data_IF_958611553340
#
_entry.id   IF_958611553340
#
_cell.length_a   1.000
_cell.length_b   1.000
_cell.length_c   1.000
_cell.angle_alpha   90.00
_cell.angle_beta   90.00
_cell.angle_gamma   90.00
#
_symmetry.space_group_name_H-M   'P 1'
#
loop_
_entity.id
_entity.type
_entity.pdbx_description
1 polymer ?
#
# COMPACT_ATOMS: atom_id res chain seq x y z
N UNK A 1 -0.39 -34.88 -12.49
CA UNK A 1 0.44 -34.00 -11.32
C UNK A 1 1.77 -33.31 -11.33
N UNK A 2 1.77 -33.99 -12.98
CA UNK A 2 3.01 -32.42 -13.76
C UNK A 2 2.58 -31.54 -14.25
N UNK A 3 1.06 -31.34 -14.54
CA UNK A 3 0.47 -30.36 -15.48
C UNK A 3 0.81 -29.05 -14.67
N UNK A 4 -0.02 -28.69 -13.74
CA UNK A 4 -0.19 -27.80 -12.21
C UNK A 4 1.47 -27.25 -12.06
N UNK A 5 2.60 -28.47 -12.12
CA UNK A 5 3.90 -27.68 -11.93
C UNK A 5 4.82 -27.16 -12.89
N UNK A 6 4.47 -27.91 -14.20
CA UNK A 6 4.92 -26.85 -15.58
C UNK A 6 4.28 -25.47 -15.41
N UNK A 7 3.15 -25.12 -15.10
CA UNK A 7 2.45 -24.23 -15.33
C UNK A 7 2.70 -23.34 -14.04
N UNK A 8 3.17 -23.40 -12.98
CA UNK A 8 3.13 -22.23 -12.19
C UNK A 8 4.86 -22.13 -12.18
N UNK A 9 5.71 -22.82 -12.85
CA UNK A 9 6.93 -22.65 -13.30
C UNK A 9 7.11 -21.82 -14.16
N UNK A 10 6.15 -22.06 -15.32
CA UNK A 10 6.31 -21.03 -16.33
C UNK A 10 6.00 -19.92 -16.29
N UNK A 11 5.21 -19.39 -15.25
CA UNK A 11 4.45 -18.22 -15.12
C UNK A 11 5.18 -17.52 -14.22
N UNK A 12 6.22 -18.63 -13.35
CA UNK A 12 7.14 -17.81 -12.69
C UNK A 12 8.49 -17.25 -13.16
N UNK A 13 8.78 -17.95 -14.04
CA UNK A 13 9.60 -17.53 -14.76
C UNK A 13 9.48 -16.56 -16.15
N UNK A 14 7.92 -16.36 -16.33
CA UNK A 14 7.41 -15.29 -17.29
C UNK A 14 7.36 -13.92 -16.24
N UNK A 15 6.64 -13.99 -15.01
CA UNK A 15 6.42 -13.28 -13.80
C UNK A 15 7.02 -13.04 -12.96
N UNK A 16 8.23 -13.36 -13.09
CA UNK A 16 9.24 -13.69 -11.55
C UNK A 16 8.11 -13.82 -10.42
N UNK A 17 8.70 -13.72 -9.22
CA UNK A 17 8.37 -14.45 -8.00
C UNK A 17 7.23 -13.20 -7.73
N UNK A 18 5.32 -13.76 -6.76
CA UNK A 18 5.57 -12.61 -6.81
C UNK A 18 5.89 -11.89 -5.42
N UNK A 19 6.14 -10.53 -5.18
CA UNK A 19 6.96 -9.44 -4.78
C UNK A 19 6.24 -10.02 -3.29
N UNK A 20 7.25 -10.13 -2.55
CA UNK A 20 7.04 -10.09 -0.91
C UNK A 20 6.31 -8.67 -0.48
N UNK A 21 5.18 -8.87 0.48
CA UNK A 21 4.70 -8.20 1.34
C UNK A 21 5.28 -7.77 2.50
N UNK A 22 6.08 -6.96 2.55
CA UNK A 22 6.39 -6.00 4.21
C UNK A 22 5.83 -5.85 4.70
N UNK A 23 5.28 -6.14 5.72
CA UNK A 23 4.50 -5.76 7.18
C UNK A 23 5.15 -4.31 7.90
N UNK A 24 5.13 -2.89 7.58
CA UNK A 24 5.39 -1.86 7.87
C UNK A 24 4.33 -0.99 9.03
N UNK A 25 4.60 -0.94 10.25
CA UNK A 25 4.21 -0.04 11.15
C UNK A 25 3.75 1.46 11.14
N UNK A 26 2.48 1.61 11.55
CA UNK A 26 2.00 2.92 11.26
C UNK A 26 2.40 3.75 12.36
N UNK A 27 3.08 4.63 12.46
CA UNK A 27 3.28 5.58 13.87
C UNK A 27 2.45 6.76 13.68
N UNK A 28 1.94 7.60 12.38
CA UNK A 28 1.15 8.42 12.14
C UNK A 28 0.38 7.54 10.44
N UNK A 29 -1.62 7.55 11.03
CA UNK A 29 -1.79 7.46 9.69
C UNK A 29 -3.30 8.46 9.94
N UNK A 30 -3.18 9.99 9.18
CA UNK A 30 -4.08 10.55 9.13
C UNK A 30 -4.74 11.01 7.87
N UNK A 31 -5.85 11.32 7.53
CA UNK A 31 -6.94 12.02 6.67
C UNK A 31 -7.58 12.91 6.96
N UNK A 32 -7.46 13.75 6.35
CA UNK A 32 -9.06 14.74 6.82
C UNK A 32 -9.62 15.19 5.14
N UNK A 33 -10.80 15.44 5.58
CA UNK A 33 -11.65 15.77 4.45
C UNK A 33 -12.34 17.47 5.04
N UNK A 34 -13.32 18.24 3.38
CA UNK A 34 -13.74 19.47 4.21
C UNK A 34 -14.84 18.91 4.94
N UNK A 35 -15.25 19.90 6.09
CA UNK A 35 -16.53 19.99 6.38
C UNK A 35 -17.97 20.51 5.87
N UNK A 36 -17.73 21.18 4.51
CA UNK A 36 -18.52 21.71 3.70
C UNK A 36 -19.69 20.36 2.75
N UNK A 37 -20.86 20.98 2.84
CA UNK A 37 -21.75 20.47 2.22
C UNK A 37 -22.11 21.53 0.57
N UNK A 38 -21.48 21.15 -0.73
CA UNK A 38 -20.49 20.16 -0.90
C UNK A 38 -19.13 20.16 -0.44
N UNK A 39 -18.42 19.14 -0.02
CA UNK A 39 -17.40 19.25 0.01
C UNK A 39 -16.21 19.54 -0.93
N UNK A 40 -15.95 20.38 -0.53
CA UNK A 40 -14.30 20.93 -0.94
C UNK A 40 -13.08 19.73 -1.05
N UNK A 41 -12.96 18.85 -2.36
CA UNK A 41 -12.19 17.76 -2.65
C UNK A 41 -10.53 18.73 -2.73
N UNK A 42 -10.17 19.80 -2.73
CA UNK A 42 -8.68 20.61 -2.85
C UNK A 42 -8.10 20.57 -1.31
N UNK A 43 -9.16 20.74 -0.18
CA UNK A 43 -9.24 20.48 1.28
C UNK A 43 -8.69 19.09 1.64
N UNK A 44 -8.65 18.00 1.06
CA UNK A 44 -8.50 17.12 1.48
C UNK A 44 -6.96 16.70 1.79
N UNK A 45 -6.44 15.78 3.16
CA UNK A 45 -5.22 15.87 3.30
C UNK A 45 -4.97 14.31 3.30
N UNK A 46 -3.42 13.91 3.31
CA UNK A 46 -3.28 12.52 3.62
C UNK A 46 -1.73 13.01 4.42
N UNK A 47 -2.01 12.17 5.60
CA UNK A 47 -0.55 11.74 6.21
C UNK A 47 -0.34 10.39 6.63
N UNK A 48 1.24 10.37 6.14
CA UNK A 48 1.70 8.45 6.68
C UNK A 48 2.65 8.63 7.64
N UNK A 49 3.34 7.97 8.50
CA UNK A 49 4.79 7.93 8.72
C UNK A 49 4.56 6.63 9.28
N UNK A 50 5.89 5.90 8.93
CA UNK A 50 6.43 4.32 9.50
C UNK A 50 7.80 4.83 10.13
N UNK A 51 8.08 4.79 11.27
CA UNK A 51 9.74 4.65 11.97
C UNK A 51 9.64 3.28 12.91
N UNK A 52 10.84 3.36 13.37
CA UNK A 52 11.13 2.87 14.35
C UNK A 52 10.14 3.47 15.79
N UNK A 53 9.89 2.83 16.87
CA UNK A 53 9.43 3.58 18.10
C UNK A 53 9.86 2.26 19.63
N UNK A 54 9.90 3.49 20.85
CA UNK A 54 10.43 2.41 21.71
C UNK A 54 11.26 1.25 21.78
N UNK A 55 12.39 1.44 20.38
CA UNK A 55 13.10 0.41 20.43
C UNK A 55 12.56 -1.05 19.47
N UNK A 56 11.39 -0.73 18.82
CA UNK A 56 10.76 -1.77 18.27
C UNK A 56 11.03 -1.49 16.71
N UNK A 57 11.48 -1.90 15.51
CA UNK A 57 11.95 -0.98 14.45
C UNK A 57 10.18 -0.97 13.65
N UNK A 58 10.69 -0.38 12.33
CA UNK A 58 9.35 -0.32 11.65
C UNK A 58 8.75 -1.24 10.79
N UNK A 59 9.72 -2.39 10.16
CA UNK A 59 9.80 -3.31 9.47
C UNK A 59 10.16 -2.83 7.75
N UNK A 60 10.53 -1.61 7.69
CA UNK A 60 10.63 -0.86 6.57
C UNK A 60 12.40 -0.96 5.92
N UNK A 61 12.64 -1.93 4.74
CA UNK A 61 13.59 -2.04 4.38
C UNK A 61 13.68 -1.28 3.10
N UNK A 62 14.66 -0.69 2.89
CA UNK A 62 15.01 0.48 1.82
C UNK A 62 15.54 -0.45 0.87
N UNK A 63 15.17 -0.47 -0.38
CA UNK A 63 15.53 -1.23 -1.95
C UNK A 63 16.59 -0.44 -2.05
N UNK A 64 17.44 -1.21 -2.73
CA UNK A 64 19.55 -0.86 -2.94
C UNK A 64 19.08 -0.11 -4.08
N UNK A 65 19.96 0.43 -4.46
CA UNK A 65 20.01 1.52 -5.42
C UNK A 65 20.07 0.27 -6.92
N UNK A 66 19.13 0.81 -7.79
CA UNK A 66 19.49 0.11 -8.95
C UNK A 66 18.64 -1.46 -8.78
N UNK A 67 18.37 -1.92 -7.69
CA UNK A 67 17.23 -2.68 -8.01
C UNK A 67 15.84 -2.99 -8.24
N UNK A 68 14.99 -3.73 -8.58
CA UNK A 68 13.86 -3.66 -8.84
C UNK A 68 12.56 -2.82 -8.26
N UNK A 69 13.17 -2.85 -6.77
CA UNK A 69 12.36 -1.58 -6.08
C UNK A 69 13.26 0.02 -5.91
N UNK A 70 14.16 0.09 -7.12
CA UNK A 70 14.57 1.35 -6.77
C UNK A 70 13.25 2.38 -7.62
N UNK A 71 12.54 3.27 -6.89
CA UNK A 71 11.76 3.63 -7.85
C UNK A 71 12.27 4.91 -8.92
N UNK A 72 13.39 5.14 -8.81
CA UNK A 72 13.89 6.56 -9.70
C UNK A 72 13.92 5.56 -11.48
N UNK A 73 14.15 6.69 -12.51
CA UNK A 73 14.20 6.67 -13.78
C UNK A 73 15.51 5.50 -14.30
N UNK A 74 16.20 5.09 -12.86
CA UNK A 74 17.70 4.22 -13.23
C UNK A 74 17.07 2.85 -12.11
N UNK A 75 15.98 2.35 -12.05
CA UNK A 75 15.92 0.90 -11.14
C UNK A 75 15.70 0.09 -12.78
N UNK A 76 15.46 -0.88 -12.05
CA UNK A 76 16.00 -1.76 -13.19
C UNK A 76 14.43 -2.33 -13.84
N UNK A 77 13.21 -1.83 -13.74
CA UNK A 77 11.96 -1.81 -13.86
C UNK A 77 11.30 -0.87 -14.52
N UNK A 78 12.46 0.38 -14.88
CA UNK A 78 12.02 1.41 -14.91
C UNK A 78 10.99 2.58 -13.87
N UNK A 79 11.29 1.85 -12.53
CA UNK A 79 10.78 2.67 -11.49
C UNK A 79 9.83 3.05 -11.22
N UNK A 80 9.20 3.94 -10.48
CA UNK A 80 8.17 4.76 -10.05
C UNK A 80 7.72 3.55 -9.00
N UNK A 81 6.43 4.62 -8.25
CA UNK A 81 6.00 3.36 -7.51
C UNK A 81 4.03 4.03 -7.56
N UNK A 82 3.45 2.71 -6.93
CA UNK A 82 1.71 2.86 -6.53
C UNK A 82 1.63 2.78 -5.37
N UNK A 83 0.99 3.71 -4.99
CA UNK A 83 0.11 3.73 -3.51
C UNK A 83 -1.23 3.45 -3.67
N UNK A 84 -1.83 2.83 -3.03
CA UNK A 84 -2.81 2.36 -2.86
C UNK A 84 -3.54 2.74 -0.89
N UNK A 85 -4.75 3.20 -0.88
CA UNK A 85 -5.31 3.35 0.25
C UNK A 85 -6.70 2.90 0.47
N UNK A 86 -6.98 2.40 1.49
CA UNK A 86 -8.19 1.23 1.35
C UNK A 86 -9.11 1.40 2.53
N UNK A 87 -9.84 0.87 3.14
CA UNK A 87 -11.00 0.50 3.80
C UNK A 87 -10.34 -0.95 3.99
N UNK A 88 -10.19 -1.32 5.53
CA UNK A 88 -9.82 -3.14 5.59
C UNK A 88 -11.14 -3.62 6.26
N UNK A 89 -11.83 -3.46 6.08
CA UNK A 89 -13.31 -3.43 5.77
C UNK A 89 -14.36 -2.41 5.12
N UNK A 90 -15.23 -3.68 3.98
CA UNK A 90 -15.97 -2.64 2.78
C UNK A 90 -15.53 -3.57 1.35
N UNK A 91 -15.92 -2.63 0.56
CA UNK A 91 -16.03 -2.87 -1.06
C UNK A 91 -14.70 -2.30 -1.24
N UNK A 92 -13.88 -2.82 -2.03
CA UNK A 92 -12.47 -2.17 -2.58
C UNK A 92 -12.91 -0.84 -3.75
N UNK A 93 -13.66 -1.39 -4.34
CA UNK A 93 -14.56 0.11 -5.50
C UNK A 93 -14.17 1.45 -4.58
N UNK A 94 -14.06 1.71 -2.90
CA UNK A 94 -13.33 2.78 -2.74
C UNK A 94 -12.20 2.90 -2.35
N UNK A 95 -11.41 1.89 -3.07
CA UNK A 95 -9.68 1.87 -2.73
C UNK A 95 -9.11 3.25 -3.74
N UNK A 96 -8.41 4.06 -3.43
CA UNK A 96 -7.68 4.84 -4.45
C UNK A 96 -6.48 4.59 -4.49
N UNK A 97 -6.14 4.41 -6.27
CA UNK A 97 -4.30 3.93 -6.40
C UNK A 97 -3.97 5.08 -6.99
N UNK A 98 -2.62 5.15 -6.53
CA UNK A 98 -1.95 6.74 -7.03
C UNK A 98 -0.77 6.45 -7.44
N UNK A 99 -0.91 6.50 -8.80
CA UNK A 99 0.51 6.72 -9.56
C UNK A 99 1.88 7.66 -8.79
N UNK A 100 2.91 7.08 -8.49
CA UNK A 100 4.23 7.62 -8.09
C UNK A 100 5.23 7.88 -9.26
N UNK A 101 5.35 8.78 -10.23
CA UNK A 101 5.93 8.41 -11.80
C UNK A 101 7.41 8.38 -11.47
N UNK A 102 8.41 7.65 -11.73
CA UNK A 102 9.53 7.77 -11.81
C UNK A 102 10.31 9.37 -11.79
N UNK A 103 10.08 9.82 -12.75
CA UNK A 103 10.51 11.10 -13.08
C UNK A 103 10.23 11.97 -11.92
N UNK A 104 9.78 11.72 -10.76
CA UNK A 104 9.39 12.92 -9.55
C UNK A 104 10.71 12.48 -8.28
N UNK A 105 11.29 10.89 -8.55
CA UNK A 105 11.69 10.30 -7.86
C UNK A 105 13.16 10.44 -7.73
N UNK A 106 14.38 10.87 -7.14
CA UNK A 106 15.43 11.16 -6.34
C UNK A 106 15.86 10.00 -5.74
N UNK A 107 17.41 9.89 -5.94
CA UNK A 107 18.43 9.45 -5.08
C UNK A 107 18.60 9.92 -3.72
N UNK A 108 18.91 9.74 -2.55
CA UNK A 108 19.67 10.49 -1.61
C UNK A 108 20.05 9.55 -0.55
N UNK A 109 20.72 9.76 -0.04
CA UNK A 109 21.79 9.00 0.90
C UNK A 109 23.26 8.89 -0.08
N UNK A 110 23.66 7.29 0.07
CA UNK A 110 24.50 6.40 -0.17
C UNK A 110 24.33 5.40 -0.24
N UNK A 111 25.32 4.47 -1.21
CA UNK A 111 25.26 2.63 -2.04
C UNK A 111 24.52 2.15 -0.77
N UNK A 112 25.73 2.70 0.84
CA UNK A 112 25.65 2.07 1.50
C UNK A 112 24.50 2.12 2.32
N UNK A 113 24.15 2.79 2.52
CA UNK A 113 22.51 3.63 3.25
C UNK A 113 21.61 4.38 1.96
N UNK A 114 20.90 3.39 1.65
CA UNK A 114 19.99 3.98 0.49
C UNK A 114 19.11 4.61 0.94
N UNK A 115 18.43 5.80 -0.02
CA UNK A 115 16.85 6.15 0.12
C UNK A 115 16.46 7.02 -0.86
N UNK A 116 15.67 7.46 -1.02
CA UNK A 116 14.54 8.20 -1.43
C UNK A 116 13.83 9.09 -1.46
N UNK A 117 13.39 9.80 -2.56
CA UNK A 117 12.82 10.92 -2.48
C UNK A 117 11.53 11.60 -3.65
N UNK A 118 10.54 11.37 -3.41
CA UNK A 118 9.57 11.88 -4.37
C UNK A 118 9.43 13.06 -4.53
N UNK A 119 9.03 14.11 -5.18
CA UNK A 119 8.90 15.56 -4.85
C UNK A 119 7.83 15.72 -6.08
N UNK A 120 6.51 15.96 -6.02
CA UNK A 120 5.18 16.76 -6.79
C UNK A 120 4.88 18.33 -5.97
N UNK A 121 5.85 19.39 -5.79
CA UNK A 121 5.07 20.77 -5.20
C UNK A 121 3.78 21.21 -5.68
N UNK A 122 4.09 20.69 -6.98
CA UNK A 122 2.62 21.65 -8.20
C UNK A 122 1.35 20.74 -8.08
N UNK A 123 1.57 19.42 -7.96
CA UNK A 123 0.28 18.76 -8.05
C UNK A 123 0.06 17.87 -9.20
N UNK A 124 1.04 18.10 -10.51
CA UNK A 124 1.14 17.64 -11.87
C UNK A 124 0.86 16.48 -12.18
N UNK A 125 1.73 15.46 -11.01
CA UNK A 125 1.25 13.64 -11.22
C UNK A 125 -0.11 13.69 -10.32
N UNK A 126 -0.23 14.18 -9.29
CA UNK A 126 -1.72 13.26 -8.61
C UNK A 126 -1.03 14.60 -7.48
N UNK A 127 -1.99 13.40 -6.11
CA UNK A 127 -2.64 14.01 -5.31
C UNK A 127 -1.03 14.14 -4.03
N UNK A 128 -0.18 13.15 -4.17
CA UNK A 128 0.56 12.84 -3.54
C UNK A 128 2.02 14.22 -4.07
N UNK A 129 2.24 14.87 -2.88
CA UNK A 129 2.99 15.70 -2.81
C UNK A 129 4.76 15.61 -2.75
N UNK A 130 4.90 14.44 -1.93
CA UNK A 130 6.15 14.25 -0.71
C UNK A 130 5.84 12.62 -0.40
N UNK A 131 7.13 11.89 -0.80
CA UNK A 131 7.48 10.68 -0.17
C UNK A 131 8.79 10.71 0.33
N UNK A 132 9.06 10.22 1.27
CA UNK A 132 10.32 10.08 1.66
C UNK A 132 10.55 8.78 2.33
N UNK A 133 11.64 8.04 1.50
CA UNK A 133 12.20 6.42 2.41
C UNK A 133 13.64 6.76 2.35
N UNK A 134 14.15 6.96 4.21
CA UNK A 134 15.56 6.62 4.10
C UNK A 134 15.48 6.04 5.77
N UNK A 135 16.51 5.63 6.08
CA UNK A 135 16.84 5.14 7.82
C UNK A 135 16.06 4.45 8.09
N UNK A 136 14.95 3.34 7.89
CA UNK A 136 13.73 2.96 7.91
C UNK A 136 12.90 4.17 8.23
N UNK A 137 12.57 5.18 8.07
CA UNK A 137 11.53 5.46 7.99
C UNK A 137 11.10 6.13 6.59
N UNK A 138 10.17 5.49 6.59
CA UNK A 138 8.79 6.07 5.33
C UNK A 138 8.05 7.38 5.63
N UNK A 139 7.70 8.42 4.87
CA UNK A 139 6.95 9.49 5.31
C UNK A 139 6.05 9.95 4.11
N UNK A 140 4.87 9.96 3.86
CA UNK A 140 4.02 10.02 2.57
C UNK A 140 3.39 11.33 3.06
N UNK A 141 2.88 12.20 2.37
CA UNK A 141 2.02 13.24 1.62
C UNK A 141 1.55 13.89 1.05
N UNK A 142 -0.01 14.14 1.17
CA UNK A 142 -0.41 14.41 0.06
C UNK A 142 -2.16 14.94 0.08
N UNK A 143 -2.47 16.00 -0.74
CA UNK A 143 -3.18 17.11 -0.53
C UNK A 143 -4.09 17.28 -2.24
N UNK A 144 -5.66 17.33 -1.70
CA UNK A 144 -6.34 17.69 -2.86
C UNK A 144 -6.82 16.87 -3.39
N UNK A 145 -8.26 17.44 -4.67
CA UNK A 145 -8.58 16.35 -5.33
C UNK A 145 -7.91 14.79 -5.41
N UNK A 146 -8.18 14.16 -6.09
CA UNK A 146 -7.75 12.36 -5.78
C UNK A 146 -7.45 11.65 -4.67
N UNK A 147 -7.25 12.36 -3.80
CA UNK A 147 -7.12 11.51 -2.48
C UNK A 147 -8.20 10.68 -2.34
N UNK A 148 -8.29 9.75 -1.73
CA UNK A 148 -9.47 8.87 -0.91
C UNK A 148 -10.53 9.49 -0.54
N UNK A 149 -11.70 9.51 -0.02
CA UNK A 149 -12.71 10.43 0.30
C UNK A 149 -13.10 9.84 1.35
N UNK A 150 -13.77 10.55 2.83
CA UNK A 150 -14.45 9.78 3.98
C UNK A 150 -15.61 10.20 4.16
N UNK A 151 -16.15 10.34 3.01
CA UNK A 151 -17.90 10.54 2.53
C UNK A 151 -18.64 9.35 3.30
N UNK A 152 -18.20 8.12 2.84
CA UNK A 152 -18.88 7.18 3.90
C UNK A 152 -17.99 6.91 5.06
N UNK A 153 -17.78 7.50 5.94
CA UNK A 153 -17.64 7.32 7.68
C UNK A 153 -18.75 6.79 8.21
N UNK A 154 -18.06 5.89 8.94
CA UNK A 154 -17.13 5.84 9.78
C UNK A 154 -16.45 4.66 8.75
N UNK A 155 -14.98 4.81 8.71
CA UNK A 155 -14.03 3.93 8.01
C UNK A 155 -13.59 2.66 9.36
N UNK A 156 -13.57 2.72 10.15
CA UNK A 156 -13.30 1.67 11.20
C UNK A 156 -12.02 1.13 11.31
N UNK A 157 -11.04 0.95 9.84
CA UNK A 157 -10.03 0.91 9.66
C UNK A 157 -8.81 1.18 8.54
N UNK A 158 -8.17 2.20 8.36
CA UNK A 158 -7.64 1.86 6.78
C UNK A 158 -6.17 1.75 6.81
N UNK A 159 -6.20 1.15 5.95
CA UNK A 159 -4.69 0.68 4.93
C UNK A 159 -4.21 1.36 3.78
N UNK A 160 -3.47 1.19 3.56
CA UNK A 160 -1.95 1.21 2.45
C UNK A 160 -1.40 0.58 2.44
N UNK A 161 -1.08 0.66 0.86
CA UNK A 161 -0.20 -0.80 0.31
C UNK A 161 1.25 0.56 -0.17
N UNK A 162 2.02 0.30 -0.36
CA UNK A 162 3.44 0.88 -1.30
C UNK A 162 4.16 0.45 -2.22
N UNK A 163 3.86 0.41 -3.50
CA UNK A 163 4.54 -1.01 -4.21
C UNK A 163 5.32 0.13 -4.62
N UNK A 164 6.96 -0.13 -4.73
CA UNK A 164 8.25 0.72 -5.80
C UNK A 164 8.56 -0.31 -6.66
N UNK A 165 8.78 0.32 -7.60
CA UNK A 165 9.02 -0.05 -8.42
C UNK A 165 8.24 -1.61 -9.13
N UNK A 166 8.88 -2.61 -9.31
CA UNK A 166 7.91 -4.14 -9.52
C UNK A 166 8.46 -5.02 -8.23
N UNK A 167 9.31 -4.32 -7.42
CA UNK A 167 10.06 -5.40 -5.99
C UNK A 167 9.05 -5.12 -4.90
N UNK A 168 9.75 -4.48 -3.78
CA UNK A 168 8.88 -4.52 -2.95
C UNK A 168 7.57 -3.69 -2.55
N UNK A 169 6.98 -4.17 -1.80
CA UNK A 169 5.42 -3.94 -1.14
C UNK A 169 5.94 -3.88 0.30
N UNK A 170 4.74 -2.61 0.71
CA UNK A 170 5.08 -2.22 2.33
C UNK A 170 3.18 -2.52 2.03
N UNK A 171 2.82 -2.85 3.81
CA UNK A 171 1.44 -3.03 3.93
C UNK A 171 1.62 -2.01 5.25
N UNK A 172 0.71 -1.43 5.43
CA UNK A 172 0.16 -0.55 6.67
C UNK A 172 -1.37 -0.76 7.31
N UNK A 173 -1.44 -0.80 8.23
CA UNK A 173 -3.03 -0.42 9.19
C UNK A 173 -3.03 0.24 9.77
N UNK A 174 -4.24 0.75 10.28
CA UNK A 174 -4.16 1.55 11.79
C UNK A 174 -5.83 1.53 11.71
N UNK A 175 -6.23 0.90 12.49
CA UNK A 175 -7.87 1.57 13.57
C UNK A 175 -7.82 3.15 13.49
N UNK A 176 -9.10 3.21 13.87
CA UNK A 176 -9.84 4.30 13.94
C UNK A 176 -9.44 4.76 15.69
N UNK A 177 -8.59 6.03 15.95
CA UNK A 177 -8.63 5.99 17.40
C UNK A 177 -9.98 6.23 17.97
N UNK A 178 -10.04 5.75 19.38
CA UNK A 178 -10.95 5.71 20.15
C UNK A 178 -10.94 7.51 20.93
N UNK A 179 -11.89 8.59 20.98
CA UNK A 179 -13.45 7.97 20.70
C UNK A 179 -13.33 8.15 18.74
N UNK A 180 -14.16 7.20 18.34
CA UNK A 180 -14.40 7.25 16.70
C UNK A 180 -15.15 8.47 16.41
N UNK A 181 -16.08 8.81 17.81
CA UNK A 181 -17.21 9.55 16.92
C UNK A 181 -16.15 10.81 16.74
N UNK A 182 -15.13 11.26 17.14
CA UNK A 182 -14.27 12.08 17.12
C UNK A 182 -13.08 12.40 16.06
N UNK A 183 -12.98 11.07 15.65
CA UNK A 183 -11.28 10.36 15.02
C UNK A 183 -12.01 10.02 13.13
N UNK A 184 -13.09 9.22 14.15
CA UNK A 184 -13.43 9.03 12.55
C UNK A 184 -14.90 9.06 11.86
N UNK A 185 -15.19 10.32 10.79
CA UNK A 185 -16.02 10.88 10.60
C UNK A 185 -15.64 11.66 9.09
N UNK A 186 -16.76 11.75 8.58
CA UNK A 186 -16.40 12.53 7.27
C UNK A 186 -15.88 13.53 6.87
N UNK A 187 -15.32 13.90 8.03
CA UNK A 187 -13.99 15.31 7.95
C UNK A 187 -12.90 14.90 8.44
N UNK A 188 -12.48 13.12 8.64
CA UNK A 188 -11.33 13.18 9.31
C UNK A 188 -11.23 11.51 9.48
N UNK A 189 -10.12 10.83 9.01
CA UNK A 189 -9.68 10.25 9.88
C UNK A 189 -8.54 10.01 10.85
N UNK A 190 -8.22 9.43 12.02
CA UNK A 190 -7.47 9.56 13.03
C UNK A 190 -6.90 7.96 13.46
N UNK A 191 -5.89 7.41 12.70
CA UNK A 191 -5.72 5.79 13.17
C UNK A 191 -4.71 5.65 14.80
N UNK A 192 -5.03 5.01 15.14
CA UNK A 192 -3.92 4.40 16.55
C UNK A 192 -2.94 5.01 16.55
N UNK A 193 -2.35 5.44 17.44
CA UNK A 193 -0.82 6.14 17.22
C UNK A 193 0.45 5.20 17.46
N UNK A 194 1.03 4.39 16.66
CA UNK A 194 2.04 3.84 16.55
C UNK A 194 1.55 2.56 16.79
N UNK A 195 0.45 2.35 15.97
CA UNK A 195 -0.42 0.86 15.89
C UNK A 195 0.98 -0.29 15.10
N UNK A 196 1.17 -1.53 15.32
CA UNK A 196 2.20 -2.33 15.13
C UNK A 196 1.80 -2.81 13.54
N UNK A 197 3.23 -3.66 13.01
CA UNK A 197 2.99 -3.98 11.74
C UNK A 197 1.92 -5.07 11.77
N UNK A 198 1.10 -4.79 10.91
CA UNK A 198 -0.17 -5.83 10.42
C UNK A 198 0.55 -7.28 10.56
N UNK A 199 -0.23 -8.13 10.67
CA UNK A 199 0.25 -9.79 10.75
C UNK A 199 -1.03 -10.30 10.60
N UNK A 200 -1.53 -10.67 9.36
CA UNK A 200 -1.54 -10.81 8.07
C UNK A 200 -1.45 -9.38 7.70
N UNK A 201 -0.88 -9.10 6.26
CA UNK A 201 -1.44 -7.61 5.74
C UNK A 201 -2.77 -7.65 5.30
N UNK A 202 -3.27 -6.53 5.33
CA UNK A 202 -4.99 -6.58 4.94
C UNK A 202 -4.49 -6.91 3.70
N UNK A 203 -5.52 -7.92 3.33
CA UNK A 203 -5.66 -8.05 1.86
C UNK A 203 -6.22 -6.72 1.04
N UNK A 204 -5.55 -6.81 -0.22
CA UNK A 204 -6.29 -5.81 -1.33
C UNK A 204 -7.12 -6.11 -1.79
N UNK A 205 -7.80 -7.53 -1.62
CA UNK A 205 -9.12 -8.37 -2.37
C UNK A 205 -9.06 -7.98 -3.65
N UNK A 206 -8.25 -8.49 -4.75
CA UNK A 206 -9.09 -8.31 -5.65
C UNK A 206 -10.53 -9.26 -6.14
N UNK A 207 -11.11 -8.65 -6.76
CA UNK A 207 -12.87 -9.04 -6.92
C UNK A 207 -12.49 -10.93 -6.96
N UNK A 208 -13.38 -11.49 -6.23
CA UNK A 208 -13.46 -12.82 -6.34
C UNK A 208 -13.31 -13.58 -7.40
N UNK A 209 -11.76 -13.78 -7.79
CA UNK A 209 -11.77 -14.97 -8.88
C UNK A 209 -11.53 -16.03 -7.99
N UNK A 210 -12.77 -16.89 -8.62
CA UNK A 210 -13.20 -18.19 -7.47
C UNK A 210 -11.77 -18.79 -7.08
N UNK A 211 -11.91 -18.91 -5.71
CA UNK A 211 -11.61 -20.59 -5.53
C UNK A 211 -12.52 -21.45 -5.83
N UNK A 212 -12.56 -21.81 -7.00
CA UNK A 212 -12.89 -23.45 -7.59
C UNK A 212 -11.78 -23.20 -8.88
N UNK A 213 -10.36 -24.33 -8.07
CA UNK A 213 -9.87 -25.35 -8.42
C UNK A 213 -11.48 -26.05 -8.80
N UNK A 214 -11.91 -25.70 -10.30
CA UNK A 214 -12.82 -27.09 -10.76
C UNK A 214 -11.86 -28.04 -11.37
N UNK A 215 -12.54 -29.02 -10.67
CA UNK A 215 -11.55 -30.66 -11.63
C UNK A 215 -10.33 -31.26 -10.53
N UNK A 216 -11.12 -31.91 -9.60
CA UNK A 216 -10.97 -33.98 -9.89
C UNK A 216 -12.73 -34.47 -9.37
N UNK A 217 -13.10 -34.32 -10.27
CA UNK A 217 -13.84 -36.04 -10.47
C UNK A 217 -12.78 -36.66 -10.54
N UNK A 218 -13.34 -37.48 -9.59
CA UNK A 218 -13.24 -39.07 -10.11
C UNK A 218 -13.09 -39.64 -8.40
N UNK A 219 -13.94 -40.45 -7.78
CA UNK A 219 -14.18 -41.44 -6.99
C UNK A 219 -14.88 -42.09 -7.40
N UNK A 220 -14.28 -43.37 -8.65
CA UNK A 220 -14.69 -44.55 -7.96
C UNK A 220 -14.84 -45.30 -7.11
N UNK A 221 -16.30 -46.17 -6.47
CA UNK A 221 -15.84 -47.46 -6.05
C UNK A 221 -16.62 -48.26 -7.09
N UNK A 222 -16.06 -49.00 -7.68
CA UNK A 222 -16.07 -50.56 -8.96
C UNK A 222 -17.32 -51.69 -7.66
N UNK A 223 -17.82 -52.19 -8.22
CA UNK A 223 -18.42 -53.44 -7.95
C UNK A 223 -19.11 -53.96 -6.65
N UNK A 224 -19.83 -55.34 -6.67
CA UNK A 224 -20.80 -55.82 -5.37
C UNK A 224 -21.45 -55.87 -5.13
N UNK A 225 -22.94 -55.79 -5.51
CA UNK A 225 -23.85 -57.43 -5.96
C UNK A 225 -24.64 -57.02 -7.24
#
# INVERSE_FOLDING_TARGET
>A
QGIAHDIMEEYRDKYGPEPEIAPIRATRFQMKDDRSNPSDPRKRRFSFRSSAYRGSPSGLVVPEFGSEGDPTSSGNSGGGATLTIYPTAGDLSDAVELDLPATRWERSGSTSRPGYRYKDSQLSEGPINKVSLRNGTLTISGKGAGLYTLEEAPQGEMALRLRLGTGEVFCAAAEARDPASKNDSTSRFMGVKNSGQPDPCPPLNAAPYGSASAAFLSAPPSLMD
#
